data_IF_401585658107
#
_entry.id   IF_401585658107
#
_cell.length_a   1.000
_cell.length_b   1.000
_cell.length_c   1.000
_cell.angle_alpha   90.00
_cell.angle_beta   90.00
_cell.angle_gamma   90.00
#
_symmetry.space_group_name_H-M   'P 1'
#
loop_
_entity.id
_entity.type
_entity.pdbx_description
1 polymer ?
#
# COMPACT_ATOMS: atom_id res chain seq x y z
N UNK A 1 -40.90 -0.28 13.31
CA UNK A 1 -40.45 0.93 12.87
C UNK A 1 -39.54 -0.16 11.39
N UNK A 2 -39.82 0.25 10.07
CA UNK A 2 -39.22 -0.55 8.94
C UNK A 2 -38.66 0.09 8.40
N UNK A 3 -36.86 -0.37 8.31
CA UNK A 3 -35.78 0.10 7.54
C UNK A 3 -36.30 0.00 6.20
N UNK A 4 -36.71 1.30 5.85
CA UNK A 4 -36.60 0.83 4.36
C UNK A 4 -34.74 1.23 3.52
N UNK A 5 -34.98 -0.23 3.13
CA UNK A 5 -33.58 -0.39 2.40
C UNK A 5 -33.82 0.66 1.16
N UNK A 6 -32.28 1.50 0.73
CA UNK A 6 -32.79 2.07 0.32
C UNK A 6 -32.39 1.10 -1.31
N UNK A 7 -33.45 1.77 -2.42
CA UNK A 7 -33.46 0.71 -4.17
C UNK A 7 -32.05 0.47 -4.07
N UNK A 8 -31.24 -0.90 -4.06
CA UNK A 8 -30.20 -1.07 -4.89
C UNK A 8 -29.98 -0.49 -5.96
N UNK A 9 -29.03 0.80 -6.08
CA UNK A 9 -28.63 1.17 -7.36
C UNK A 9 -28.22 -0.07 -8.29
N UNK A 10 -28.13 -0.19 -9.00
CA UNK A 10 -27.34 -0.90 -10.38
C UNK A 10 -26.02 -0.43 -10.13
N UNK A 11 -25.23 -1.48 -9.37
CA UNK A 11 -23.50 -1.18 -9.37
C UNK A 11 -23.35 -0.98 -11.05
N UNK A 12 -22.42 0.24 -11.00
CA UNK A 12 -21.84 1.03 -12.05
C UNK A 12 -20.54 0.07 -12.69
N UNK A 13 -20.43 -1.04 -11.84
CA UNK A 13 -19.29 -1.39 -11.84
C UNK A 13 -19.79 -3.26 -12.29
N UNK A 14 -18.88 -3.98 -13.39
CA UNK A 14 -19.02 -5.00 -14.03
C UNK A 14 -19.05 -6.20 -12.76
N UNK A 15 -19.86 -7.27 -12.42
CA UNK A 15 -20.10 -8.11 -11.17
C UNK A 15 -18.80 -8.49 -10.85
N UNK A 16 -18.12 -9.20 -12.06
CA UNK A 16 -16.21 -9.61 -11.67
C UNK A 16 -15.58 -8.86 -11.29
N UNK A 17 -15.47 -7.14 -11.52
CA UNK A 17 -14.38 -6.34 -11.27
C UNK A 17 -14.78 -5.95 -9.45
N UNK A 18 -16.13 -6.06 -9.42
CA UNK A 18 -17.05 -5.44 -8.37
C UNK A 18 -15.94 -6.46 -6.81
N UNK A 19 -16.32 -7.80 -7.41
CA UNK A 19 -15.36 -8.83 -6.93
C UNK A 19 -14.05 -9.00 -6.34
N UNK A 20 -13.14 -8.50 -7.90
CA UNK A 20 -12.05 -8.20 -7.70
C UNK A 20 -11.82 -7.02 -6.35
N UNK A 21 -12.53 -5.89 -6.79
CA UNK A 21 -12.05 -5.12 -5.81
C UNK A 21 -12.74 -5.16 -4.18
N UNK A 22 -13.53 -5.99 -3.68
CA UNK A 22 -14.20 -6.69 -2.18
C UNK A 22 -12.59 -7.66 -2.55
N UNK A 23 -11.97 -8.88 -3.21
CA UNK A 23 -11.12 -9.28 -2.31
C UNK A 23 -9.51 -8.11 -2.39
N UNK A 24 -9.58 -7.54 -2.89
CA UNK A 24 -8.28 -6.30 -2.83
C UNK A 24 -8.79 -5.93 -1.11
N UNK A 25 -9.68 -5.29 -1.37
CA UNK A 25 -10.25 -4.78 0.03
C UNK A 25 -10.18 -5.53 1.27
N UNK A 26 -10.38 -7.00 1.20
CA UNK A 26 -10.09 -8.12 2.51
C UNK A 26 -8.57 -8.14 2.18
N UNK A 27 -7.84 -8.10 1.11
CA UNK A 27 -6.60 -8.39 1.60
C UNK A 27 -6.08 -7.08 2.24
N UNK A 28 -6.62 -5.94 1.90
CA UNK A 28 -5.61 -4.49 2.70
C UNK A 28 -6.42 -5.00 3.61
N UNK A 29 -7.34 -5.08 4.14
CA UNK A 29 -7.96 -4.69 5.81
C UNK A 29 -6.75 -5.86 6.64
N UNK A 30 -6.47 -7.36 5.74
CA UNK A 30 -5.55 -8.41 6.91
C UNK A 30 -4.05 -7.85 6.72
N UNK A 31 -3.42 -7.18 5.56
CA UNK A 31 -2.53 -6.56 5.50
C UNK A 31 -2.23 -5.99 6.55
N UNK A 32 -3.13 -4.61 6.77
CA UNK A 32 -3.38 -3.97 7.81
C UNK A 32 -3.21 -4.65 9.27
N UNK A 33 -4.42 -4.93 9.41
CA UNK A 33 -4.33 -5.75 10.33
C UNK A 33 -2.98 -7.10 11.45
N UNK A 34 -2.14 -7.64 10.51
CA UNK A 34 -0.57 -7.85 10.14
C UNK A 34 0.11 -6.79 10.48
N UNK A 35 -0.14 -5.68 9.60
CA UNK A 35 1.23 -4.62 10.08
C UNK A 35 0.93 -3.61 11.58
N UNK A 36 -0.45 -3.61 11.96
CA UNK A 36 -0.31 -3.31 13.47
C UNK A 36 -0.09 -4.19 14.61
N UNK A 37 -0.23 -5.54 14.20
CA UNK A 37 0.19 -6.32 15.17
C UNK A 37 1.56 -6.29 15.00
N UNK A 38 2.12 -6.56 14.27
CA UNK A 38 3.76 -6.69 14.08
C UNK A 38 4.34 -5.76 14.70
N UNK A 39 3.91 -4.45 14.70
CA UNK A 39 4.83 -3.39 15.46
C UNK A 39 4.11 -3.13 16.43
N UNK A 40 2.87 -3.90 17.04
CA UNK A 40 2.27 -3.76 18.29
C UNK A 40 2.02 -2.26 18.90
N UNK A 41 1.49 -1.45 17.44
CA UNK A 41 0.74 -0.05 17.55
C UNK A 41 0.46 -0.12 16.43
N UNK A 42 -0.69 0.80 16.11
CA UNK A 42 -1.71 1.31 14.81
C UNK A 42 -3.05 1.93 15.31
N UNK A 43 -3.56 2.43 14.42
CA UNK A 43 -5.20 2.68 14.26
C UNK A 43 -5.55 1.86 13.41
N UNK A 44 -6.93 0.80 14.05
CA UNK A 44 -7.20 -0.03 13.00
C UNK A 44 -8.79 0.43 12.60
N UNK A 45 -9.61 0.95 13.84
CA UNK A 45 -10.83 1.21 13.13
C UNK A 45 -10.87 2.04 12.16
N UNK A 46 -10.69 3.02 12.09
CA UNK A 46 -10.67 4.08 11.01
C UNK A 46 -10.01 3.67 9.28
N UNK A 47 -8.89 3.42 9.66
CA UNK A 47 -7.94 2.60 7.96
C UNK A 47 -9.41 1.11 8.24
N UNK A 48 -9.61 0.31 8.70
CA UNK A 48 -10.60 -0.93 8.31
C UNK A 48 -11.67 -0.23 7.79
N UNK A 49 -12.18 1.12 8.42
CA UNK A 49 -13.56 1.82 7.68
C UNK A 49 -13.29 1.63 6.23
N UNK A 50 -12.15 3.14 6.37
CA UNK A 50 -11.81 3.72 4.63
C UNK A 50 -11.09 2.42 4.04
N UNK A 51 -10.57 1.22 4.20
CA UNK A 51 -10.37 0.59 3.42
C UNK A 51 -11.09 0.09 2.26
N UNK A 52 -12.50 0.53 2.05
CA UNK A 52 -13.14 0.28 0.92
C UNK A 52 -13.20 1.29 -0.22
N UNK A 53 -13.33 2.34 0.27
CA UNK A 53 -13.04 3.70 -0.36
C UNK A 53 -11.62 3.77 -0.42
N UNK A 54 -10.66 3.64 0.12
CA UNK A 54 -9.61 3.57 -0.38
C UNK A 54 -9.11 2.85 -1.82
N UNK A 55 -9.54 1.85 -1.56
CA UNK A 55 -9.16 0.84 -2.66
C UNK A 55 -10.08 1.13 -4.04
N UNK A 56 -11.34 1.35 -3.88
CA UNK A 56 -12.23 2.30 -4.98
C UNK A 56 -11.08 3.09 -5.68
N UNK A 57 -10.78 4.41 -4.70
CA UNK A 57 -10.51 5.48 -5.30
C UNK A 57 -9.02 5.20 -6.11
N UNK A 58 -8.42 4.18 -5.92
CA UNK A 58 -6.96 3.41 -6.49
C UNK A 58 -7.23 2.82 -7.36
N UNK A 59 -8.30 1.67 -7.42
CA UNK A 59 -8.23 0.82 -8.72
C UNK A 59 -9.34 0.85 -9.65
N UNK A 60 -10.58 1.88 -9.10
CA UNK A 60 -11.84 1.52 -10.01
C UNK A 60 -11.29 2.40 -11.67
N UNK A 61 -10.45 3.33 -11.55
CA UNK A 61 -10.33 4.26 -12.33
C UNK A 61 -10.98 5.27 -12.97
N UNK A 62 -10.80 6.31 -13.35
CA UNK A 62 -11.28 7.95 -13.65
C UNK A 62 -12.91 7.59 -14.51
N UNK A 63 -13.07 6.99 -15.28
CA UNK A 63 -14.14 6.28 -15.68
C UNK A 63 -15.46 6.66 -14.44
N UNK A 64 -14.86 5.32 -13.60
CA UNK A 64 -15.65 5.36 -12.51
C UNK A 64 -15.34 6.32 -10.94
N UNK A 65 -15.05 7.29 -11.25
CA UNK A 65 -14.70 8.04 -10.03
C UNK A 65 -13.16 8.04 -9.14
N UNK A 66 -12.56 7.42 -9.73
CA UNK A 66 -11.51 6.89 -8.85
C UNK A 66 -9.93 7.88 -9.89
N UNK A 67 -9.40 7.91 -8.78
CA UNK A 67 -7.74 7.86 -9.28
C UNK A 67 -7.27 8.11 -10.88
N UNK A 68 -7.30 9.13 -11.52
CA UNK A 68 -5.87 8.92 -12.48
C UNK A 68 -4.58 9.27 -12.15
N UNK A 69 -3.70 8.07 -11.65
CA UNK A 69 -2.60 7.68 -11.27
C UNK A 69 -1.53 6.99 -11.86
N UNK A 70 -0.61 7.01 -12.00
CA UNK A 70 0.21 5.53 -12.33
C UNK A 70 1.21 5.47 -11.36
N UNK A 71 0.95 4.52 -10.49
CA UNK A 71 1.53 3.89 -9.09
C UNK A 71 3.46 3.30 -9.52
N UNK A 72 3.74 3.56 -10.92
CA UNK A 72 5.56 3.77 -10.81
C UNK A 72 5.09 4.81 -11.12
N UNK A 73 5.31 5.84 -11.03
CA UNK A 73 5.37 7.14 -11.63
C UNK A 73 4.75 8.20 -10.66
N UNK A 74 5.15 8.09 -8.87
CA UNK A 74 3.82 8.95 -8.11
C UNK A 74 4.37 10.57 -8.24
N UNK A 75 5.34 11.08 -8.74
CA UNK A 75 5.11 12.24 -9.42
C UNK A 75 4.88 12.66 -10.45
N UNK A 76 4.05 12.27 -11.39
CA UNK A 76 3.74 12.76 -12.30
C UNK A 76 2.79 14.13 -12.20
N UNK A 77 3.00 15.05 -13.22
CA UNK A 77 2.48 16.20 -13.03
C UNK A 77 1.10 16.18 -13.01
N UNK A 78 0.68 15.26 -14.16
CA UNK A 78 -0.65 15.13 -14.61
C UNK A 78 -1.53 14.29 -13.78
N UNK A 79 -1.27 13.62 -12.59
CA UNK A 79 -1.59 12.84 -12.09
C UNK A 79 -2.43 13.42 -10.59
N UNK A 80 -3.46 12.69 -10.70
CA UNK A 80 -4.80 12.93 -9.44
C UNK A 80 -3.75 13.05 -8.30
N UNK A 81 -4.36 13.92 -6.83
CA UNK A 81 -3.26 14.49 -6.27
C UNK A 81 -4.66 13.50 -4.74
N UNK A 82 -4.28 12.49 -3.80
CA UNK A 82 -4.71 12.07 -3.21
C UNK A 82 -4.28 12.76 -1.42
N UNK A 83 -5.11 13.07 -0.73
CA UNK A 83 -5.11 13.36 1.00
C UNK A 83 -6.06 12.81 1.14
N UNK A 84 -4.81 11.95 2.24
CA UNK A 84 -5.81 11.18 3.51
C UNK A 84 -5.77 12.32 4.67
N UNK A 85 -6.23 13.19 4.99
CA UNK A 85 -6.60 13.89 6.06
C UNK A 85 -6.61 13.65 7.53
N UNK A 86 -6.73 12.45 7.39
CA UNK A 86 -7.05 11.56 8.71
C UNK A 86 -5.58 10.73 8.67
N UNK A 87 -4.50 11.46 9.07
CA UNK A 87 -3.21 11.00 8.90
C UNK A 87 -3.10 9.38 9.90
N UNK A 88 -3.63 9.34 10.79
CA UNK A 88 -3.54 8.14 11.63
C UNK A 88 -4.30 7.09 10.85
N UNK A 89 -5.11 7.59 9.76
CA UNK A 89 -5.54 6.25 8.63
C UNK A 89 -4.72 5.46 7.54
N UNK A 90 -3.50 6.61 7.97
CA UNK A 90 -2.38 6.14 6.80
C UNK A 90 -1.85 4.53 6.51
N UNK A 91 -2.30 3.61 7.63
CA UNK A 91 -1.92 2.24 7.50
C UNK A 91 -2.38 1.32 6.70
N UNK A 92 -3.69 2.06 5.72
CA UNK A 92 -4.48 1.40 4.75
C UNK A 92 -4.29 1.90 3.66
N UNK A 93 -3.30 2.88 3.32
CA UNK A 93 -2.78 3.05 2.17
C UNK A 93 -1.75 2.63 1.91
N UNK A 94 -0.89 2.05 2.94
CA UNK A 94 0.74 1.32 2.77
C UNK A 94 0.02 0.08 2.70
N UNK A 95 -1.01 -0.65 3.01
CA UNK A 95 -1.41 -1.93 3.32
C UNK A 95 -1.56 -1.73 1.76
N UNK A 96 -2.24 -1.24 1.04
CA UNK A 96 -3.17 -0.76 -0.56
C UNK A 96 -1.56 -0.62 -1.37
N UNK A 97 -1.01 -0.21 -1.04
CA UNK A 97 0.53 0.27 -1.94
C UNK A 97 1.07 -1.27 -1.91
N UNK A 98 1.79 -1.87 -0.90
CA UNK A 98 2.41 -3.01 -0.36
C UNK A 98 1.88 -3.74 -1.49
N UNK A 99 0.44 -4.37 -1.71
CA UNK A 99 -0.25 -5.49 -2.79
C UNK A 99 -0.08 -4.73 -4.26
N UNK A 100 -0.54 -3.73 -4.49
CA UNK A 100 -0.21 -3.21 -5.67
C UNK A 100 1.49 -3.28 -6.15
N UNK A 101 2.30 -2.91 -5.40
CA UNK A 101 3.69 -3.37 -5.48
C UNK A 101 4.21 -4.61 -5.64
N UNK A 102 3.46 -5.31 -5.02
CA UNK A 102 3.73 -6.70 -5.27
C UNK A 102 3.13 -7.64 -6.13
N UNK A 103 1.85 -7.03 -6.67
CA UNK A 103 1.76 -7.51 -7.61
C UNK A 103 2.40 -7.20 -9.29
N UNK A 104 2.81 -5.40 -8.99
CA UNK A 104 3.94 -5.61 -10.15
C UNK A 104 5.05 -5.82 -9.98
N UNK A 105 5.36 -6.08 -8.98
CA UNK A 105 7.23 -6.83 -8.90
C UNK A 105 6.89 -8.38 -9.16
N UNK A 106 6.23 -9.08 -8.92
CA UNK A 106 5.68 -10.70 -9.36
C UNK A 106 4.85 -10.26 -10.92
N UNK A 107 4.91 -9.88 -10.92
CA UNK A 107 4.47 -9.48 -12.50
C UNK A 107 6.05 -9.46 -13.74
N UNK A 108 7.05 -8.59 -13.25
CA UNK A 108 7.76 -7.96 -14.29
C UNK A 108 8.65 -9.31 -13.66
N UNK A 109 8.82 -10.02 -12.49
CA UNK A 109 9.58 -11.08 -12.51
C UNK A 109 9.26 -12.19 -13.60
N UNK A 110 8.13 -12.55 -13.26
CA UNK A 110 7.43 -13.51 -14.73
C UNK A 110 7.67 -13.06 -16.26
N UNK A 111 7.67 -11.86 -16.26
CA UNK A 111 7.70 -12.21 -17.68
C UNK A 111 8.72 -11.14 -18.31
N UNK A 112 9.66 -9.79 -17.51
CA UNK A 112 10.90 -9.24 -17.91
C UNK A 112 10.21 -8.10 -18.61
N UNK A 113 8.64 -7.63 -18.66
CA UNK A 113 8.51 -6.79 -19.17
C UNK A 113 8.01 -5.65 -18.28
N UNK A 114 8.91 -4.82 -18.84
CA UNK A 114 9.68 -3.58 -18.57
C UNK A 114 7.82 -2.55 -17.74
N UNK A 115 7.02 -2.54 -18.68
CA UNK A 115 5.54 -2.32 -18.34
C UNK A 115 5.07 -2.46 -16.35
N UNK A 116 5.58 -3.20 -16.19
CA UNK A 116 5.37 -3.80 -14.60
C UNK A 116 6.35 -3.20 -13.68
N UNK A 117 7.14 -2.69 -14.42
CA UNK A 117 8.59 -2.57 -13.47
C UNK A 117 7.89 -1.11 -12.55
N UNK A 118 8.93 -1.37 -11.24
CA UNK A 118 8.67 -0.08 -10.50
C UNK A 118 9.98 -0.28 -9.81
N UNK A 119 10.41 1.07 -10.29
CA UNK A 119 11.98 1.86 -9.17
C UNK A 119 12.31 1.45 -8.10
N UNK A 120 12.72 0.90 -7.50
CA UNK A 120 13.15 0.19 -5.76
C UNK A 120 12.59 1.57 -4.67
N UNK A 121 13.01 2.88 -5.21
CA UNK A 121 12.42 3.95 -4.44
C UNK A 121 11.04 4.67 -4.64
N UNK A 122 10.98 4.05 -5.50
CA UNK A 122 9.53 4.69 -5.97
C UNK A 122 7.90 3.79 -5.95
N UNK A 123 7.84 2.52 -5.24
CA UNK A 123 7.06 1.93 -4.99
C UNK A 123 6.96 1.22 -3.26
N UNK A 124 6.24 0.38 -2.92
CA UNK A 124 5.93 -0.26 -1.95
C UNK A 124 6.35 -1.51 -2.21
N UNK A 125 6.75 -2.37 -1.45
CA UNK A 125 6.64 -4.07 -1.08
C UNK A 125 6.59 -4.50 0.35
N UNK A 126 6.08 -5.98 0.38
CA UNK A 126 5.56 -6.32 1.50
C UNK A 126 7.11 -6.44 2.80
N UNK A 127 8.29 -6.36 1.76
CA UNK A 127 9.38 -6.12 3.27
C UNK A 127 9.00 -4.98 3.73
N UNK A 128 8.86 -4.11 3.58
CA UNK A 128 8.78 -2.83 3.88
C UNK A 128 7.86 -2.80 5.34
N UNK A 129 6.76 -3.68 5.38
CA UNK A 129 5.89 -3.71 6.53
C UNK A 129 6.97 -3.67 7.80
N UNK A 130 8.20 -4.47 7.28
CA UNK A 130 9.44 -3.93 8.32
C UNK A 130 9.45 -2.67 9.28
N UNK A 131 9.44 -1.95 8.25
CA UNK A 131 9.84 -0.47 8.93
C UNK A 131 8.48 0.46 9.70
N UNK A 132 7.34 -0.45 9.56
CA UNK A 132 6.34 0.24 10.09
C UNK A 132 6.13 0.82 11.80
N UNK A 133 5.85 2.49 11.93
CA UNK A 133 6.25 2.72 13.24
C UNK A 133 7.62 3.05 13.34
N UNK A 134 8.93 2.64 12.74
CA UNK A 134 10.39 2.87 12.69
C UNK A 134 10.77 3.55 12.30
N UNK A 135 12.08 4.40 12.86
CA UNK A 135 12.46 5.35 11.95
C UNK A 135 13.81 4.57 11.55
N UNK A 136 14.24 5.43 10.43
CA UNK A 136 15.42 4.90 9.30
C UNK A 136 16.62 4.64 10.39
N UNK A 137 17.02 5.13 11.21
CA UNK A 137 18.34 4.50 12.05
C UNK A 137 17.95 3.04 12.45
N UNK A 138 16.85 2.41 13.15
CA UNK A 138 16.58 1.60 13.60
C UNK A 138 16.37 0.02 11.82
N UNK A 139 16.39 0.40 11.27
CA UNK A 139 15.95 -0.06 9.73
C UNK A 139 17.19 -0.43 9.34
N UNK A 140 18.52 0.44 9.62
CA UNK A 140 19.90 0.01 8.80
C UNK A 140 20.36 -1.30 9.43
N UNK A 141 20.09 -1.73 10.74
CA UNK A 141 20.14 -2.87 11.38
C UNK A 141 19.46 -4.04 11.65
N UNK A 142 18.24 -3.65 11.10
CA UNK A 142 17.11 -4.82 11.90
C UNK A 142 17.25 -6.09 11.51
N UNK A 143 17.87 -6.09 10.27
CA UNK A 143 18.07 -7.78 9.81
C UNK A 143 19.39 -8.22 10.30
N UNK A 144 20.38 -7.56 10.90
CA UNK A 144 21.46 -7.49 11.02
C UNK A 144 21.38 -8.55 12.42
N UNK A 145 20.92 -7.43 13.75
CA UNK A 145 21.20 -7.61 15.08
C UNK A 145 20.22 -8.58 15.11
N UNK A 146 19.43 -9.22 14.13
CA UNK A 146 17.75 -10.25 14.34
C UNK A 146 19.00 -11.59 13.58
N UNK A 147 19.93 -11.57 12.71
CA UNK A 147 20.62 -12.47 12.36
C UNK A 147 20.04 -13.17 10.95
N UNK A 148 19.36 -12.38 10.23
CA UNK A 148 18.52 -12.25 9.16
C UNK A 148 18.61 -11.91 8.15
N UNK A 149 20.21 -10.96 7.89
CA UNK A 149 20.60 -10.43 7.14
C UNK A 149 20.81 -11.22 5.57
N UNK A 150 21.05 -12.54 5.63
CA UNK A 150 21.39 -13.45 4.61
C UNK A 150 19.97 -14.48 4.58
N UNK A 151 19.12 -14.26 5.34
CA UNK A 151 17.55 -15.12 5.35
C UNK A 151 17.35 -14.65 4.30
N UNK A 152 16.95 -15.71 3.28
CA UNK A 152 16.11 -15.86 1.53
C UNK A 152 14.61 -15.21 2.18
N UNK A 153 13.82 -15.24 2.63
CA UNK A 153 12.90 -14.64 3.11
C UNK A 153 13.22 -13.08 3.38
N UNK A 154 13.48 -12.31 3.43
CA UNK A 154 14.33 -11.00 3.25
C UNK A 154 14.89 -10.50 2.46
N UNK A 155 15.45 -11.37 0.80
CA UNK A 155 16.15 -11.39 0.07
C UNK A 155 15.47 -9.59 -0.72
N UNK A 156 14.32 -9.67 -0.97
CA UNK A 156 13.88 -8.62 -1.42
C UNK A 156 14.19 -7.08 -0.69
N UNK A 157 14.66 -7.05 0.15
CA UNK A 157 15.59 -5.47 1.35
C UNK A 157 16.80 -5.14 0.29
N UNK A 158 17.10 -6.78 -0.20
CA UNK A 158 18.83 -6.38 -0.90
C UNK A 158 18.61 -6.08 -2.13
N UNK A 159 17.83 -6.27 -2.80
CA UNK A 159 16.77 -6.07 -4.66
C UNK A 159 16.95 -4.55 -5.04
N UNK A 160 18.22 -4.33 -6.15
CA UNK A 160 18.03 -2.90 -6.55
C UNK A 160 18.89 -2.06 -5.94
N UNK A 161 19.27 -2.31 -3.98
CA UNK A 161 19.50 -1.69 -2.98
C UNK A 161 19.11 -1.01 -2.37
N UNK A 162 17.63 -1.47 -2.57
CA UNK A 162 16.07 -1.00 -1.80
C UNK A 162 16.42 -0.92 -0.36
N UNK A 163 17.03 -1.62 0.38
CA UNK A 163 16.59 -1.71 2.02
C UNK A 163 15.11 -1.80 2.43
N UNK A 164 15.33 -1.44 3.95
CA UNK A 164 13.63 -1.24 4.33
C UNK A 164 13.13 -0.08 4.74
N UNK A 165 12.21 0.66 4.12
CA UNK A 165 11.85 1.73 4.00
C UNK A 165 11.03 2.13 5.79
N UNK A 166 11.53 3.44 6.26
CA UNK A 166 10.53 3.53 7.01
C UNK A 166 8.98 4.29 6.79
N UNK A 167 8.45 3.85 7.86
CA UNK A 167 7.03 4.49 7.55
C UNK A 167 6.32 4.83 8.84
N UNK A 168 6.92 6.16 9.09
CA UNK A 168 6.52 6.68 9.85
C UNK A 168 5.04 7.30 10.47
N UNK A 169 4.15 6.79 9.33
CA UNK A 169 2.57 6.90 10.00
C UNK A 169 2.08 8.47 10.11
N UNK A 170 3.02 9.77 9.70
CA UNK A 170 2.51 10.79 9.39
C UNK A 170 1.79 11.40 8.76
N UNK A 171 0.97 12.64 8.59
CA UNK A 171 -0.07 13.27 7.51
C UNK A 171 1.09 13.67 6.56
N UNK A 172 2.27 14.60 6.75
CA UNK A 172 3.03 15.56 6.08
C UNK A 172 3.80 14.93 4.96
N UNK A 173 3.90 13.58 4.91
CA UNK A 173 4.64 13.10 3.50
C UNK A 173 4.71 11.33 3.36
N UNK A 174 3.11 10.76 2.57
CA UNK A 174 3.65 9.63 2.20
C UNK A 174 4.52 8.75 1.02
N UNK A 175 5.61 9.73 0.75
CA UNK A 175 6.20 9.58 -0.07
C UNK A 175 7.29 9.18 0.21
N UNK A 176 7.35 8.00 -0.95
CA UNK A 176 8.69 6.75 -0.69
C UNK A 176 9.86 7.65 -1.14
N UNK A 177 9.80 8.77 -2.06
CA UNK A 177 10.61 9.23 -3.10
C UNK A 177 11.58 10.24 -1.82
N UNK A 178 10.49 10.66 -0.93
CA UNK A 178 11.28 11.65 0.26
C UNK A 178 12.25 11.43 1.22
N UNK A 179 13.42 12.19 1.51
CA UNK A 179 14.33 11.46 2.21
C UNK A 179 13.84 11.37 4.28
N UNK A 180 12.29 11.82 4.26
CA UNK A 180 11.73 11.00 5.67
C UNK A 180 11.52 9.92 5.69
N UNK A 181 11.47 9.10 4.74
CA UNK A 181 10.97 8.09 4.99
C UNK A 181 12.48 6.35 4.20
N UNK A 182 13.66 7.18 4.26
CA UNK A 182 14.75 6.75 3.73
C UNK A 182 15.94 7.35 4.13
#
# INVERSE_FOLDING_TARGET
MSVQTAPSRASVLDPKDKQRLEDVGFMTCMTLTLLGNYSQTGHFGGPLAYTPYNVSVHLAGPKLGGLRHDYRRPKHPYGDKFMLAAGHCAPTCYALWMIMGEALYRKFKATGDKKYYVAPKDGFLSIDALGFRRGAGAMKTLLQDHGLADNPLFSQAKEGGRGIHALSGHIESIDQSNDVNG
#
